data_IF_926837467100
#
_entry.id   IF_926837467100
#
_cell.length_a   1.000
_cell.length_b   1.000
_cell.length_c   1.000
_cell.angle_alpha   90.00
_cell.angle_beta   90.00
_cell.angle_gamma   90.00
#
_symmetry.space_group_name_H-M   'P 1'
#
loop_
_entity.id
_entity.type
_entity.pdbx_description
1 polymer ?
#
# COMPACT_ATOMS: atom_id res chain seq x y z
N UNK A 1 -8.01 -19.79 -8.53
CA UNK A 1 -6.54 -20.07 -8.11
C UNK A 1 -5.70 -19.35 -9.34
N UNK A 2 -5.59 -20.18 -10.14
CA UNK A 2 -4.53 -20.83 -11.42
C UNK A 2 -4.83 -18.83 -11.99
N UNK A 3 -5.39 -18.39 -12.40
CA UNK A 3 -5.10 -17.06 -12.69
C UNK A 3 -4.01 -16.12 -12.16
N UNK A 4 -4.15 -16.33 -10.79
CA UNK A 4 -3.83 -15.22 -10.00
C UNK A 4 -2.18 -15.86 -9.67
N UNK A 5 -1.95 -16.94 -10.14
CA UNK A 5 -0.25 -17.43 -9.94
C UNK A 5 0.78 -17.96 -10.88
N UNK A 6 -0.28 -16.96 -12.27
CA UNK A 6 0.29 -16.92 -13.69
C UNK A 6 1.21 -15.58 -13.83
N UNK A 7 2.09 -15.28 -14.16
CA UNK A 7 2.56 -13.89 -14.22
C UNK A 7 2.00 -13.38 -15.33
N UNK A 8 2.27 -11.96 -15.54
CA UNK A 8 2.30 -11.51 -16.80
C UNK A 8 3.09 -11.64 -17.61
N UNK A 9 2.49 -11.42 -19.01
CA UNK A 9 2.95 -11.18 -20.51
C UNK A 9 3.61 -9.81 -20.46
N UNK A 10 5.02 -9.89 -20.53
CA UNK A 10 5.45 -8.51 -20.55
C UNK A 10 5.13 -7.57 -21.93
N UNK A 11 5.08 -8.84 -22.94
CA UNK A 11 5.13 -8.11 -24.50
C UNK A 11 3.49 -7.37 -24.08
N UNK A 12 2.92 -7.46 -23.68
CA UNK A 12 1.60 -7.34 -23.18
C UNK A 12 1.36 -6.51 -22.44
N UNK A 13 -0.30 -5.32 -22.66
CA UNK A 13 -0.55 -4.89 -21.50
C UNK A 13 -0.57 -5.51 -20.16
N UNK A 14 -0.25 -4.84 -18.60
CA UNK A 14 -0.34 -5.49 -17.83
C UNK A 14 -1.71 -5.57 -16.96
N UNK A 15 -2.34 -6.11 -18.11
CA UNK A 15 -4.00 -6.77 -17.30
C UNK A 15 -4.49 -7.55 -18.11
N UNK A 16 -5.36 -8.43 -17.54
CA UNK A 16 -6.18 -9.55 -18.47
C UNK A 16 -7.69 -9.33 -17.25
N UNK A 17 -8.45 -9.74 -18.59
CA UNK A 17 -9.96 -9.50 -18.46
C UNK A 17 -10.50 -11.21 -18.84
N UNK A 18 -11.13 -12.35 -17.88
CA UNK A 18 -11.41 -13.46 -18.03
C UNK A 18 -12.91 -13.50 -17.70
N UNK A 19 -13.75 -13.81 -18.68
CA UNK A 19 -15.12 -14.17 -18.54
C UNK A 19 -15.52 -15.29 -17.98
N UNK A 20 -16.05 -16.26 -17.57
CA UNK A 20 -16.16 -17.36 -16.93
C UNK A 20 -18.04 -17.58 -16.81
N UNK A 21 -18.29 -18.16 -18.23
CA UNK A 21 -19.44 -18.58 -17.88
C UNK A 21 -20.52 -19.71 -17.63
N UNK A 22 -21.40 -19.99 -17.42
CA UNK A 22 -22.73 -21.44 -17.13
C UNK A 22 -21.83 -21.59 -15.86
N UNK A 23 -21.62 -20.48 -14.30
CA UNK A 23 -22.12 -21.22 -13.04
C UNK A 23 -23.07 -21.41 -12.47
N UNK A 24 -22.92 -22.13 -11.38
CA UNK A 24 -24.36 -23.07 -11.45
C UNK A 24 -25.49 -22.28 -10.90
N UNK A 25 -25.39 -21.31 -10.54
CA UNK A 25 -26.25 -20.37 -10.18
C UNK A 25 -26.87 -19.72 -11.96
N UNK A 26 -26.05 -19.84 -12.98
CA UNK A 26 -26.73 -19.43 -14.32
C UNK A 26 -25.84 -18.01 -14.29
N UNK A 27 -25.47 -17.54 -13.73
CA UNK A 27 -24.60 -16.19 -13.53
C UNK A 27 -23.39 -16.13 -14.36
N UNK A 28 -22.38 -15.16 -14.54
CA UNK A 28 -21.48 -15.29 -14.97
C UNK A 28 -20.37 -14.60 -14.43
N UNK A 29 -19.32 -14.98 -14.26
CA UNK A 29 -18.60 -14.01 -13.23
C UNK A 29 -17.17 -13.19 -14.61
N UNK A 30 -16.72 -12.14 -13.77
CA UNK A 30 -15.93 -11.60 -14.60
C UNK A 30 -14.42 -11.51 -13.87
N UNK A 31 -13.36 -12.12 -14.38
CA UNK A 31 -12.23 -11.87 -13.35
C UNK A 31 -11.48 -11.31 -13.95
N UNK A 32 -11.13 -9.86 -13.82
CA UNK A 32 -10.06 -8.76 -13.56
C UNK A 32 -8.71 -8.53 -12.73
N UNK A 33 -7.36 -8.98 -13.48
CA UNK A 33 -6.52 -9.19 -13.32
C UNK A 33 -5.31 -8.08 -13.59
N UNK A 34 -5.29 -7.32 -13.17
CA UNK A 34 -4.69 -5.67 -13.19
C UNK A 34 -3.04 -6.10 -12.16
N UNK A 35 -2.11 -5.47 -12.96
CA UNK A 35 -0.42 -5.68 -12.25
C UNK A 35 -0.70 -4.30 -11.71
N UNK A 36 -0.70 -4.29 -10.06
CA UNK A 36 0.35 -3.48 -9.36
C UNK A 36 0.65 -2.38 -9.86
N UNK A 37 1.58 -2.37 -10.76
CA UNK A 37 2.33 -1.12 -11.36
C UNK A 37 1.27 -0.04 -11.61
N UNK A 38 0.35 -0.66 -12.50
CA UNK A 38 -0.59 0.45 -13.02
C UNK A 38 -1.90 1.45 -12.10
N UNK A 39 -1.91 0.85 -11.06
CA UNK A 39 -2.38 1.48 -9.58
C UNK A 39 -2.55 0.32 -8.51
N UNK A 40 -2.77 1.40 -7.68
CA UNK A 40 -3.19 0.93 -6.45
C UNK A 40 -4.72 0.55 -6.18
N UNK A 41 -5.27 0.26 -4.71
CA UNK A 41 -6.25 -0.25 -4.56
C UNK A 41 -7.79 0.84 -4.71
N UNK A 42 -7.12 1.71 -3.61
CA UNK A 42 -7.86 3.23 -4.32
C UNK A 42 -8.42 3.96 -5.84
N UNK A 43 -7.04 3.74 -6.74
CA UNK A 43 -7.13 3.85 -7.96
C UNK A 43 -7.82 3.15 -8.86
N UNK A 44 -7.58 1.67 -8.24
CA UNK A 44 -8.04 0.27 -8.75
C UNK A 44 -9.66 0.35 -8.61
N UNK A 45 -10.29 1.16 -7.68
CA UNK A 45 -11.36 1.19 -7.30
C UNK A 45 -12.52 2.15 -7.98
N UNK A 46 -11.54 3.10 -8.16
CA UNK A 46 -11.92 4.61 -9.14
C UNK A 46 -11.92 3.93 -10.83
N UNK A 47 -10.96 3.47 -11.00
CA UNK A 47 -11.09 2.14 -12.64
C UNK A 47 -12.31 1.32 -12.79
N UNK A 48 -12.47 0.60 -12.01
CA UNK A 48 -13.33 -0.65 -11.79
C UNK A 48 -15.22 0.47 -12.16
N UNK A 49 -15.17 1.52 -11.11
CA UNK A 49 -16.50 2.34 -11.37
C UNK A 49 -16.32 3.04 -12.70
N UNK A 50 -15.62 3.27 -13.16
CA UNK A 50 -15.01 4.03 -14.52
C UNK A 50 -15.22 2.71 -15.67
N UNK A 51 -15.39 1.48 -15.58
CA UNK A 51 -15.49 0.45 -16.44
C UNK A 51 -16.72 0.04 -16.33
N UNK A 52 -17.35 -0.08 -15.43
CA UNK A 52 -18.74 -1.03 -15.30
C UNK A 52 -19.88 -0.17 -14.62
N UNK A 53 -21.23 -0.14 -15.28
CA UNK A 53 -22.48 0.24 -14.73
C UNK A 53 -22.57 0.44 -13.66
N UNK A 54 -23.57 0.92 -12.81
CA UNK A 54 -23.43 0.41 -11.27
C UNK A 54 -25.30 -0.28 -11.78
N UNK A 55 -25.89 -0.16 -12.37
CA UNK A 55 -27.29 -0.83 -12.92
C UNK A 55 -27.66 -1.10 -14.40
N UNK A 56 -28.52 -2.03 -15.13
CA UNK A 56 -28.56 -2.12 -16.47
C UNK A 56 -28.63 -1.10 -16.73
N UNK A 57 -29.70 0.19 -16.37
CA UNK A 57 -30.52 1.48 -17.18
C UNK A 57 -29.22 2.43 -17.21
N UNK A 58 -28.28 2.25 -16.92
CA UNK A 58 -27.73 3.62 -16.63
C UNK A 58 -26.90 4.20 -17.79
N UNK A 59 -27.10 5.69 -18.03
CA UNK A 59 -26.71 6.41 -19.06
C UNK A 59 -25.18 6.05 -19.15
N UNK A 60 -25.08 5.36 -20.77
CA UNK A 60 -23.58 5.54 -21.28
C UNK A 60 -23.08 6.60 -21.17
N UNK A 61 -21.60 6.70 -20.78
CA UNK A 61 -21.31 7.85 -20.52
C UNK A 61 -20.57 8.12 -22.07
N UNK A 62 -20.42 9.46 -22.32
CA UNK A 62 -19.44 9.78 -23.76
C UNK A 62 -18.30 9.53 -23.59
N UNK A 63 -17.95 8.44 -24.57
CA UNK A 63 -16.05 8.08 -24.46
C UNK A 63 -15.46 9.18 -25.13
N UNK A 64 -14.60 9.69 -24.53
CA UNK A 64 -13.44 10.36 -25.33
C UNK A 64 -13.17 9.87 -26.49
N UNK A 65 -12.79 11.05 -27.31
CA UNK A 65 -11.95 10.50 -28.53
C UNK A 65 -11.10 9.51 -28.67
N UNK A 66 -11.00 8.49 -29.29
CA UNK A 66 -8.89 7.61 -29.16
C UNK A 66 -8.52 8.62 -29.13
N UNK A 67 -7.14 8.51 -28.10
CA UNK A 67 -6.36 9.20 -28.30
C UNK A 67 -5.28 8.82 -29.46
N UNK A 68 -4.99 9.76 -30.19
CA UNK A 68 -4.03 9.75 -31.65
C UNK A 68 -2.25 9.11 -31.11
N UNK A 69 -2.53 7.89 -32.16
CA UNK A 69 -1.46 6.91 -31.69
C UNK A 69 0.12 6.88 -32.20
N UNK A 70 0.46 8.02 -31.45
CA UNK A 70 2.36 8.20 -31.66
C UNK A 70 3.22 7.11 -31.04
N UNK A 71 3.40 6.57 -32.39
CA UNK A 71 4.84 5.92 -31.28
C UNK A 71 6.09 6.50 -31.55
N UNK A 72 6.70 6.92 -30.71
CA UNK A 72 8.26 7.73 -30.27
C UNK A 72 8.85 7.03 -30.92
N UNK A 73 9.64 7.99 -31.91
CA UNK A 73 10.94 7.53 -32.57
C UNK A 73 12.14 7.29 -31.34
N UNK A 74 12.81 6.71 -31.49
CA UNK A 74 14.20 6.26 -30.88
C UNK A 74 15.10 8.34 -30.39
N UNK A 75 15.21 8.85 -31.13
CA UNK A 75 15.11 10.58 -30.82
C UNK A 75 13.99 10.96 -29.86
N UNK A 76 12.98 10.75 -30.45
CA UNK A 76 11.66 11.25 -29.82
C UNK A 76 11.68 11.18 -28.27
N UNK A 77 12.24 9.68 -27.81
CA UNK A 77 12.13 8.71 -26.63
C UNK A 77 13.11 9.23 -25.63
N UNK A 78 14.41 9.70 -26.05
CA UNK A 78 15.68 9.94 -25.48
C UNK A 78 15.25 11.95 -25.56
N UNK A 79 14.51 12.36 -26.31
CA UNK A 79 14.21 13.62 -25.96
C UNK A 79 12.80 13.85 -24.95
N UNK A 80 11.62 13.00 -24.62
CA UNK A 80 11.21 12.64 -23.57
C UNK A 80 11.59 12.41 -22.45
N UNK A 81 12.35 11.72 -22.64
CA UNK A 81 12.97 10.79 -21.18
C UNK A 81 13.90 12.09 -20.85
N UNK A 82 14.97 13.00 -21.36
CA UNK A 82 15.69 13.89 -21.14
C UNK A 82 14.96 15.18 -20.05
N UNK A 83 13.63 15.47 -21.08
CA UNK A 83 12.79 16.18 -20.37
C UNK A 83 11.89 16.23 -19.50
N UNK A 84 11.50 14.59 -19.23
CA UNK A 84 10.49 14.53 -17.84
C UNK A 84 11.87 14.56 -16.34
N UNK A 85 12.92 14.15 -17.37
CA UNK A 85 14.30 14.07 -16.12
C UNK A 85 14.55 15.23 -15.48
N UNK A 86 14.77 16.52 -16.16
CA UNK A 86 14.98 17.89 -16.04
C UNK A 86 13.83 18.43 -15.02
N UNK A 87 12.62 18.15 -15.75
CA UNK A 87 11.47 18.72 -15.22
C UNK A 87 11.17 18.40 -13.70
N UNK A 88 10.99 16.91 -13.41
CA UNK A 88 11.61 15.85 -12.40
C UNK A 88 12.49 16.91 -11.10
N UNK A 89 13.41 16.76 -11.97
CA UNK A 89 14.90 17.37 -11.13
C UNK A 89 14.92 18.75 -10.59
N UNK A 90 14.24 19.71 -11.64
CA UNK A 90 14.05 20.95 -10.89
C UNK A 90 12.64 21.08 -10.03
N UNK A 91 11.95 20.19 -10.16
CA UNK A 91 10.57 20.14 -9.09
C UNK A 91 11.36 19.68 -7.78
N UNK A 92 12.02 18.47 -7.46
CA UNK A 92 12.52 17.88 -6.51
C UNK A 92 13.40 18.43 -5.79
N UNK A 93 14.64 19.82 -6.96
CA UNK A 93 15.78 21.25 -6.51
C UNK A 93 14.65 22.04 -5.75
N UNK A 94 13.39 22.35 -6.29
CA UNK A 94 12.37 23.68 -5.44
C UNK A 94 12.02 23.18 -4.34
N UNK A 95 11.82 21.30 -4.28
CA UNK A 95 10.92 21.28 -2.70
C UNK A 95 11.82 20.92 -1.86
N UNK A 96 13.41 20.82 -1.93
CA UNK A 96 14.56 20.68 -1.59
C UNK A 96 14.70 22.25 -0.50
N UNK A 97 14.70 23.19 -1.59
CA UNK A 97 15.28 24.20 -1.64
C UNK A 97 13.88 24.86 -0.47
N UNK A 98 12.60 24.69 -1.05
CA UNK A 98 11.60 25.06 0.43
C UNK A 98 11.64 24.03 1.48
N UNK A 99 11.89 23.07 1.95
CA UNK A 99 12.14 22.70 2.95
C UNK A 99 13.42 23.41 3.74
N UNK A 100 14.30 22.99 2.93
CA UNK A 100 16.02 23.42 3.19
C UNK A 100 16.02 25.11 4.09
N UNK A 101 14.98 26.11 3.45
CA UNK A 101 14.88 27.20 3.80
C UNK A 101 13.95 27.10 5.33
N UNK A 102 13.24 26.33 5.23
CA UNK A 102 12.31 25.89 6.54
C UNK A 102 12.98 25.72 7.72
N UNK A 103 13.45 24.72 7.29
CA UNK A 103 15.01 24.17 8.35
C UNK A 103 16.04 24.68 8.69
N UNK A 104 16.47 25.45 7.86
CA UNK A 104 17.55 26.84 8.22
C UNK A 104 17.24 27.52 9.16
N UNK A 105 16.08 27.95 9.20
CA UNK A 105 14.86 29.36 10.29
C UNK A 105 14.70 28.59 11.54
N UNK A 106 13.93 26.91 11.39
CA UNK A 106 14.56 26.12 12.56
C UNK A 106 15.25 26.33 13.27
N UNK A 107 16.77 25.99 12.56
CA UNK A 107 18.03 26.11 13.25
C UNK A 107 18.43 27.12 14.18
N UNK A 108 18.13 28.03 12.79
CA UNK A 108 17.94 30.03 14.14
C UNK A 108 17.37 30.03 14.99
N UNK A 109 16.14 29.17 14.63
CA UNK A 109 15.16 29.75 15.98
C UNK A 109 14.53 29.08 17.32
N UNK A 110 14.81 27.53 16.94
CA UNK A 110 15.21 26.19 17.79
C UNK A 110 16.14 25.38 17.08
N UNK A 111 17.63 25.32 17.91
CA UNK A 111 19.29 24.69 17.34
C UNK A 111 18.09 23.45 18.11
N UNK A 112 18.44 22.99 19.70
CA UNK A 112 17.74 22.13 19.98
C UNK A 112 16.92 21.23 19.56
N UNK A 113 15.79 22.27 19.26
CA UNK A 113 14.44 21.07 18.85
C UNK A 113 14.95 20.50 17.43
N UNK A 114 15.75 21.45 16.61
CA UNK A 114 15.75 20.95 15.00
C UNK A 114 16.91 19.79 15.60
N UNK A 115 17.62 20.10 15.73
CA UNK A 115 18.90 18.60 16.20
C UNK A 115 17.80 17.41 16.77
N UNK A 116 17.01 17.69 17.98
CA UNK A 116 16.24 16.68 18.03
C UNK A 116 15.39 15.66 17.27
N UNK A 117 14.77 17.29 15.87
CA UNK A 117 13.81 16.62 15.11
C UNK A 117 14.58 15.85 14.02
N UNK A 118 16.10 16.43 13.90
CA UNK A 118 17.45 15.81 12.75
C UNK A 118 17.38 13.89 13.22
N UNK A 119 17.44 13.89 14.39
CA UNK A 119 18.05 12.25 15.18
C UNK A 119 16.57 11.59 14.76
N UNK A 120 15.52 11.97 15.35
CA UNK A 120 14.18 11.43 15.00
C UNK A 120 13.73 10.72 13.94
N UNK A 121 14.07 11.71 12.46
CA UNK A 121 13.91 11.48 11.56
C UNK A 121 14.85 10.19 11.18
N UNK A 122 16.23 10.67 11.79
CA UNK A 122 16.83 9.40 11.00
C UNK A 122 16.71 8.31 11.77
N UNK A 123 16.39 8.30 13.00
CA UNK A 123 15.43 7.09 13.28
C UNK A 123 14.36 6.29 12.69
N UNK A 124 13.32 7.54 12.35
CA UNK A 124 12.87 6.91 12.13
C UNK A 124 12.66 6.28 10.26
N UNK A 125 13.60 6.87 9.39
CA UNK A 125 13.94 6.45 8.30
C UNK A 125 14.96 4.92 8.36
N UNK A 126 15.56 5.26 9.30
CA UNK A 126 16.50 3.32 9.62
C UNK A 126 15.24 2.44 10.25
N UNK A 127 14.17 3.02 10.42
CA UNK A 127 13.14 1.66 11.34
C UNK A 127 12.43 1.42 9.90
N UNK A 128 12.19 2.55 9.08
CA UNK A 128 11.49 1.65 7.53
C UNK A 128 12.23 0.89 6.75
N UNK A 129 13.58 0.98 6.51
CA UNK A 129 14.26 0.90 5.37
C UNK A 129 15.34 -0.35 6.08
N UNK A 130 14.94 -0.35 7.66
CA UNK A 130 16.19 -1.51 8.29
C UNK A 130 15.26 -2.99 8.02
N UNK A 131 16.13 -4.03 7.09
CA UNK A 131 15.72 -5.31 6.77
C UNK A 131 15.29 -6.21 8.20
N UNK A 132 14.19 -6.44 8.23
CA UNK A 132 13.89 -7.11 9.49
C UNK A 132 13.41 -9.18 8.85
N UNK A 133 13.74 -9.56 10.14
CA UNK A 133 12.71 -11.44 9.88
C UNK A 133 11.37 -11.35 10.74
N UNK A 134 10.66 -12.51 10.11
CA UNK A 134 9.10 -12.41 10.83
C UNK A 134 9.20 -12.82 11.66
N UNK A 135 8.29 -12.38 12.65
CA UNK A 135 8.14 -12.69 14.09
C UNK A 135 7.62 -13.97 14.21
N UNK A 136 6.68 -14.51 13.29
CA UNK A 136 5.88 -16.07 13.35
C UNK A 136 6.75 -16.76 13.26
N UNK A 137 7.02 -17.87 14.32
CA UNK A 137 7.51 -19.02 13.99
C UNK A 137 7.21 -19.96 12.25
N UNK A 138 6.17 -19.72 12.48
CA UNK A 138 4.91 -20.13 11.53
C UNK A 138 4.96 -19.97 10.09
N UNK A 139 5.21 -18.96 9.87
CA UNK A 139 5.35 -18.10 8.24
C UNK A 139 6.91 -17.39 7.84
N UNK A 140 7.87 -18.74 7.97
CA UNK A 140 8.89 -18.31 7.42
C UNK A 140 9.41 -18.70 6.12
N UNK A 141 8.76 -19.20 5.37
CA UNK A 141 8.91 -19.92 4.28
C UNK A 141 7.56 -18.91 3.11
N UNK A 142 8.30 -18.90 2.02
CA UNK A 142 7.61 -17.84 0.89
C UNK A 142 7.20 -18.66 -0.22
N UNK A 143 6.21 -19.47 -0.99
CA UNK A 143 6.37 -19.80 -1.93
C UNK A 143 5.64 -18.84 -3.11
N UNK A 144 5.77 -19.78 -4.49
CA UNK A 144 4.41 -19.20 -5.77
C UNK A 144 3.47 -19.50 -5.56
N UNK A 145 2.80 -20.24 -4.34
CA UNK A 145 1.64 -20.76 -4.38
C UNK A 145 0.69 -19.83 -3.62
N UNK A 146 -0.51 -19.46 -4.69
CA UNK A 146 -1.68 -18.57 -3.52
C UNK A 146 -2.57 -19.22 -3.48
N UNK A 147 -3.31 -19.30 -2.11
CA UNK A 147 -4.46 -19.84 -1.69
C UNK A 147 -5.20 -18.33 -1.55
N UNK A 148 -7.17 -18.69 -1.94
CA UNK A 148 -7.76 -17.46 -1.82
C UNK A 148 -8.91 -18.17 -0.79
N UNK A 149 -9.20 -17.60 0.01
CA UNK A 149 -10.31 -17.47 1.01
C UNK A 149 -11.19 -15.75 0.70
N UNK A 150 -12.42 -16.31 0.44
CA UNK A 150 -13.75 -15.18 1.30
C UNK A 150 -14.13 -15.54 2.71
N UNK A 151 -14.54 -14.39 3.14
CA UNK A 151 -15.00 -14.03 4.66
C UNK A 151 -16.08 -13.15 4.55
N UNK A 152 -17.29 -13.09 4.42
CA UNK A 152 -18.46 -11.99 4.45
C UNK A 152 -19.26 -12.23 6.00
N UNK A 153 -19.54 -11.22 6.20
CA UNK A 153 -20.48 -10.73 7.24
C UNK A 153 -20.42 -9.20 6.97
N UNK A 154 -22.13 -9.22 8.30
CA UNK A 154 -22.93 -7.81 8.01
C UNK A 154 -22.05 -6.77 8.52
N UNK A 155 -21.80 -5.52 7.66
CA UNK A 155 -21.07 -4.33 8.37
C UNK A 155 -21.54 -3.67 9.08
N UNK A 156 -22.97 -3.69 9.52
CA UNK A 156 -23.45 -2.87 10.83
C UNK A 156 -22.68 -3.28 12.08
N UNK A 157 -22.56 -4.68 12.03
CA UNK A 157 -21.74 -5.76 13.33
C UNK A 157 -20.34 -4.93 13.43
N UNK A 158 -19.07 -4.68 12.40
CA UNK A 158 -18.09 -4.71 12.37
C UNK A 158 -18.05 -2.88 12.77
N UNK A 159 -19.37 -2.19 12.46
CA UNK A 159 -19.42 -0.66 12.81
C UNK A 159 -19.67 -0.85 14.36
N UNK A 160 -20.31 -1.36 14.50
CA UNK A 160 -20.67 -1.62 16.13
C UNK A 160 -19.78 -1.95 17.32
N UNK A 161 -18.85 -3.29 16.76
CA UNK A 161 -17.68 -3.17 17.60
C UNK A 161 -16.61 -2.35 17.39
N UNK A 162 -16.14 -1.53 16.26
CA UNK A 162 -15.50 -0.54 16.00
C UNK A 162 -15.85 1.08 16.74
N UNK A 163 -16.99 1.12 16.99
CA UNK A 163 -17.82 1.84 18.33
C UNK A 163 -17.94 1.92 19.33
N UNK A 164 -18.14 0.03 20.07
CA UNK A 164 -17.80 -0.03 21.02
C UNK A 164 -16.19 -0.06 21.94
N UNK A 165 -15.20 0.01 20.86
CA UNK A 165 -13.76 0.15 21.05
C UNK A 165 -13.49 1.46 20.88
N UNK A 166 -14.27 2.41 20.45
CA UNK A 166 -13.95 4.00 20.07
C UNK A 166 -13.33 4.01 19.18
N UNK A 167 -13.14 2.93 18.23
CA UNK A 167 -12.70 2.80 17.04
C UNK A 167 -13.09 3.28 15.62
N UNK A 168 -12.44 2.68 14.57
CA UNK A 168 -12.98 3.09 13.13
C UNK A 168 -12.81 1.18 12.41
N UNK A 169 -13.73 1.63 11.87
CA UNK A 169 -14.26 0.42 10.73
C UNK A 169 -12.56 -0.43 10.69
N UNK A 170 -11.51 0.52 10.20
CA UNK A 170 -10.45 -0.61 10.32
C UNK A 170 -9.76 -0.75 11.28
N UNK A 171 -9.87 -0.31 12.13
CA UNK A 171 -9.56 -0.87 13.70
C UNK A 171 -10.49 -2.64 14.20
N UNK A 172 -11.77 -2.22 13.70
CA UNK A 172 -12.17 -4.41 14.11
C UNK A 172 -11.79 -4.91 12.63
N UNK A 173 -11.26 -4.30 11.46
CA UNK A 173 -10.60 -5.17 10.65
C UNK A 173 -9.62 -5.61 10.96
N UNK A 174 -8.25 -4.59 11.59
CA UNK A 174 -7.08 -5.38 12.14
C UNK A 174 -7.45 -5.70 12.87
N UNK A 175 -8.01 -5.79 13.90
CA UNK A 175 -8.36 -6.46 15.30
C UNK A 175 -8.49 -7.92 14.89
N UNK A 176 -9.63 -8.16 13.99
CA UNK A 176 -10.19 -9.28 13.72
C UNK A 176 -8.89 -10.32 12.78
N UNK A 177 -8.58 -9.47 11.83
CA UNK A 177 -7.50 -10.65 11.46
C UNK A 177 -5.90 -10.68 12.35
N UNK A 178 -6.17 -9.99 13.47
CA UNK A 178 -4.93 -9.95 14.35
C UNK A 178 -5.28 -11.21 15.38
N UNK A 179 -7.02 -11.69 16.24
CA UNK A 179 -7.66 -12.52 16.43
C UNK A 179 -7.44 -14.00 16.00
N UNK A 180 -7.52 -13.88 14.79
CA UNK A 180 -7.74 -14.97 14.23
C UNK A 180 -6.26 -15.32 13.35
N UNK A 181 -5.30 -14.77 13.60
CA UNK A 181 -3.82 -15.14 13.37
C UNK A 181 -3.53 -15.97 15.11
N UNK A 182 -3.57 -15.20 15.49
CA UNK A 182 -3.57 -15.16 17.22
C UNK A 182 -4.15 -16.78 17.49
N UNK A 183 -5.41 -17.18 17.17
CA UNK A 183 -6.19 -18.69 17.42
C UNK A 183 -5.20 -19.17 16.18
N UNK A 184 -4.92 -18.95 14.90
CA UNK A 184 -4.03 -20.03 14.40
C UNK A 184 -3.35 -20.34 15.03
N UNK A 185 -1.83 -19.35 15.35
CA UNK A 185 -0.77 -19.97 15.87
C UNK A 185 -1.28 -20.69 17.46
N UNK A 186 -2.62 -20.23 18.19
CA UNK A 186 -2.19 -20.87 18.98
C UNK A 186 -3.16 -22.94 18.69
N UNK A 187 -3.60 -22.76 17.68
CA UNK A 187 -4.05 -24.40 17.24
C UNK A 187 -2.63 -24.90 16.86
N UNK A 188 -1.51 -24.18 16.18
CA UNK A 188 -0.31 -25.21 16.01
C UNK A 188 0.41 -25.39 17.15
N UNK A 189 -0.01 -25.11 18.31
CA UNK A 189 0.78 -24.74 19.71
C UNK A 189 2.18 -23.89 19.36
N UNK A 190 1.68 -23.22 18.78
CA UNK A 190 2.93 -21.56 19.30
C UNK A 190 1.99 -20.51 19.62
N UNK A 191 2.63 -20.22 20.75
CA UNK A 191 2.47 -18.87 21.23
C UNK A 191 3.76 -17.39 20.55
N UNK A 192 2.30 -16.72 20.29
CA UNK A 192 3.36 -15.28 19.61
C UNK A 192 3.08 -14.09 20.13
N UNK A 193 4.33 -13.31 20.88
CA UNK A 193 3.68 -12.04 21.56
C UNK A 193 3.02 -10.52 20.55
N UNK A 194 3.80 -10.68 19.08
CA UNK A 194 3.10 -10.06 18.02
C UNK A 194 3.89 -10.57 16.93
N UNK A 195 3.19 -9.85 16.05
CA UNK A 195 3.40 -10.18 14.67
C UNK A 195 3.34 -8.99 14.08
N UNK A 196 4.60 -9.10 12.36
CA UNK A 196 5.24 -7.53 11.88
C UNK A 196 4.02 -7.62 10.79
N UNK A 197 3.24 -6.60 10.86
CA UNK A 197 1.73 -6.21 9.93
C UNK A 197 2.64 -5.04 9.08
N UNK A 198 2.55 -5.58 7.54
CA UNK A 198 3.03 -4.28 6.34
C UNK A 198 1.21 -4.03 6.19
N UNK A 199 1.22 -2.09 6.88
CA UNK A 199 0.25 -1.61 6.24
C UNK A 199 0.26 -0.45 4.98
N UNK A 200 0.10 -0.52 3.73
CA UNK A 200 0.06 0.36 3.17
C UNK A 200 -0.86 1.49 3.75
N UNK A 201 -0.16 2.95 3.59
CA UNK A 201 -0.47 4.08 4.14
C UNK A 201 -0.92 5.48 3.13
N UNK A 202 -1.99 5.07 2.41
CA UNK A 202 -2.50 6.42 1.40
C UNK A 202 -2.03 7.87 2.09
N UNK A 203 -0.98 8.11 0.48
CA UNK A 203 -0.54 9.63 0.71
C UNK A 203 -1.03 10.49 -0.24
N UNK A 204 -2.26 10.16 -1.10
CA UNK A 204 -3.04 10.81 -1.57
C UNK A 204 -3.32 12.13 -1.40
N UNK A 205 -2.67 13.28 -1.70
CA UNK A 205 -3.25 14.54 -1.12
C UNK A 205 -4.66 14.95 -2.15
N UNK A 206 -5.04 16.08 -1.37
CA UNK A 206 -6.45 16.46 -2.32
C UNK A 206 -5.97 17.27 -3.75
N UNK A 207 -4.79 17.63 -3.18
CA UNK A 207 -4.13 18.22 -4.73
C UNK A 207 -3.29 17.74 -5.76
N UNK A 208 -3.02 16.49 -5.63
CA UNK A 208 -2.78 15.50 -6.70
C UNK A 208 -4.10 14.72 -7.33
N UNK A 209 -4.57 15.35 -8.18
CA UNK A 209 -5.38 15.05 -9.28
C UNK A 209 -6.08 13.92 -9.03
N UNK A 210 -7.38 13.40 -9.50
CA UNK A 210 -7.43 11.67 -9.60
C UNK A 210 -6.71 11.24 -10.77
N UNK A 211 -5.32 11.02 -10.71
CA UNK A 211 -4.72 10.18 -11.59
C UNK A 211 -4.71 8.84 -11.12
N UNK A 212 -4.96 7.96 -12.09
CA UNK A 212 -4.47 6.41 -11.57
C UNK A 212 -3.03 6.56 -11.35
N UNK A 213 -2.53 5.56 -10.46
CA UNK A 213 -1.11 5.29 -10.23
C UNK A 213 -0.88 4.84 -8.66
N UNK A 214 0.03 4.61 -7.95
CA UNK A 214 0.24 4.21 -6.84
C UNK A 214 0.70 5.67 -6.28
N UNK A 215 -0.09 5.51 -4.83
CA UNK A 215 0.32 6.52 -3.73
C UNK A 215 -0.19 5.98 -3.05
N UNK A 216 0.88 5.06 -2.34
CA UNK A 216 0.85 4.48 -1.09
C UNK A 216 2.50 4.49 -0.09
N UNK A 217 2.37 4.61 0.86
CA UNK A 217 3.64 4.17 1.76
C UNK A 217 3.41 3.01 2.21
N UNK A 218 4.08 1.75 2.15
CA UNK A 218 4.48 0.15 2.55
C UNK A 218 4.96 1.06 4.34
N UNK A 219 3.67 1.42 5.09
CA UNK A 219 4.51 1.25 6.89
C UNK A 219 4.42 -0.48 7.91
N UNK A 220 5.61 -0.31 8.19
CA UNK A 220 5.64 -1.49 9.24
C UNK A 220 5.50 -1.54 10.70
N UNK A 221 4.31 -2.17 10.73
CA UNK A 221 3.58 -2.43 12.22
C UNK A 221 4.20 -3.28 12.94
N UNK A 222 4.51 -3.33 14.36
CA UNK A 222 4.41 -4.30 14.90
C UNK A 222 2.98 -4.90 16.10
N UNK A 223 2.07 -5.86 15.31
CA UNK A 223 0.88 -6.07 16.02
C UNK A 223 0.65 -6.47 17.25
N UNK A 224 0.39 -6.27 18.45
CA UNK A 224 0.10 -7.43 19.53
C UNK A 224 -0.79 -8.00 19.77
N UNK A 225 -0.43 -9.36 19.92
CA UNK A 225 -1.38 -10.70 20.38
C UNK A 225 -2.10 -10.51 21.22
N UNK A 226 -1.66 -10.03 22.36
CA UNK A 226 -2.12 -9.68 23.55
C UNK A 226 -3.44 -7.95 23.38
N UNK A 227 -4.22 -7.79 24.32
CA UNK A 227 -5.03 -8.79 25.11
C UNK A 227 -6.07 -9.64 24.08
N UNK A 228 -6.52 -10.78 25.55
CA UNK A 228 -7.43 -11.52 24.53
C UNK A 228 -8.51 -11.33 24.34
N UNK A 229 -9.01 -9.88 24.77
CA UNK A 229 -10.53 -9.36 24.83
C UNK A 229 -10.25 -8.20 23.68
N UNK A 230 -11.29 -8.20 22.55
CA UNK A 230 -11.50 -7.87 21.50
C UNK A 230 -11.05 -6.14 21.57
N UNK A 231 -11.71 -5.83 22.39
CA UNK A 231 -12.25 -4.41 22.55
C UNK A 231 -10.96 -3.64 22.90
N UNK A 232 -9.84 -4.27 23.91
CA UNK A 232 -8.53 -4.16 24.66
C UNK A 232 -7.49 -4.20 23.06
N UNK A 233 -7.67 -5.22 22.23
CA UNK A 233 -7.08 -5.34 21.41
C UNK A 233 -7.31 -4.27 20.15
N UNK A 234 -8.53 -3.71 19.83
CA UNK A 234 -8.43 -2.80 19.24
C UNK A 234 -7.99 -1.25 19.53
N UNK A 235 -8.40 -1.24 20.39
CA UNK A 235 -7.61 0.30 21.47
C UNK A 235 -6.06 0.05 21.58
N UNK A 236 -5.57 -1.39 21.57
CA UNK A 236 -3.90 -0.96 21.25
C UNK A 236 -3.63 -0.73 19.55
N UNK A 237 -4.47 -1.85 18.74
CA UNK A 237 -4.32 -1.48 17.88
C UNK A 237 -4.15 -0.03 17.48
N UNK A 238 -5.59 1.00 17.40
CA UNK A 238 -5.13 1.95 17.03
C UNK A 238 -4.37 2.74 17.47
N UNK A 239 -3.70 3.00 18.59
CA UNK A 239 -2.61 3.78 18.69
C UNK A 239 -0.95 3.49 18.27
N UNK A 240 -1.10 1.90 17.96
CA UNK A 240 0.19 1.44 16.92
C UNK A 240 -0.29 2.31 15.48
N UNK A 241 -1.49 1.33 15.06
CA UNK A 241 -1.47 2.30 13.85
C UNK A 241 -1.59 3.60 13.80
N UNK A 242 -2.06 4.50 14.73
CA UNK A 242 -2.09 6.24 14.84
C UNK A 242 -0.45 6.50 14.36
N UNK A 243 0.75 6.13 15.50
CA UNK A 243 1.78 6.11 15.37
C UNK A 243 2.65 5.91 14.47
N UNK A 244 2.21 4.59 13.32
CA UNK A 244 2.99 4.62 12.18
C UNK A 244 2.42 5.25 11.05
N UNK A 245 1.33 5.60 11.60
CA UNK A 245 0.70 7.18 9.91
C UNK A 245 1.52 8.17 10.40
N UNK A 246 1.69 8.76 11.99
CA UNK A 246 2.27 10.13 12.28
C UNK A 246 4.09 10.04 12.17
N UNK A 247 4.73 8.95 11.93
CA UNK A 247 6.20 8.81 11.31
C UNK A 247 6.49 9.82 10.51
N UNK A 248 7.71 10.46 10.99
CA UNK A 248 8.40 11.59 10.39
C UNK A 248 9.07 11.26 8.84
N UNK A 249 9.02 9.85 8.87
CA UNK A 249 9.74 9.75 7.32
C UNK A 249 8.98 9.46 6.56
N UNK A 250 7.31 9.45 6.82
CA UNK A 250 6.44 9.37 6.05
C UNK A 250 6.53 10.55 4.88
N UNK A 251 6.42 11.52 5.60
CA UNK A 251 6.91 12.63 4.72
C UNK A 251 8.08 12.82 3.97
N UNK A 252 9.25 11.84 4.05
CA UNK A 252 10.57 12.03 2.89
C UNK A 252 10.19 10.49 2.23
N UNK A 253 9.04 9.93 2.23
CA UNK A 253 8.85 8.27 1.39
C UNK A 253 9.11 9.38 -0.28
N UNK A 254 8.73 10.70 -0.69
CA UNK A 254 8.73 10.71 -1.79
C UNK A 254 9.95 10.84 -2.41
N UNK A 255 10.91 11.47 -1.36
CA UNK A 255 12.66 11.80 -2.19
C UNK A 255 12.81 10.62 -1.77
N UNK A 256 12.53 9.64 -0.72
CA UNK A 256 12.96 8.17 -0.81
C UNK A 256 13.00 7.28 -1.93
N UNK A 257 12.07 7.60 -2.69
CA UNK A 257 11.26 6.67 -3.76
C UNK A 257 12.05 7.21 -4.92
N UNK A 258 12.24 9.07 -5.27
CA UNK A 258 12.81 9.52 -6.07
C UNK A 258 14.53 9.11 -6.30
N UNK A 259 14.73 8.71 -4.94
CA UNK A 259 16.28 8.16 -5.24
C UNK A 259 16.44 6.91 -5.40
N UNK A 260 15.28 6.03 -5.00
CA UNK A 260 15.57 4.42 -4.93
C UNK A 260 15.26 4.35 -6.38
N UNK A 261 14.99 5.12 -7.61
CA UNK A 261 14.37 5.19 -8.58
C UNK A 261 15.59 5.04 -9.37
N UNK A 262 16.90 5.90 -8.90
CA UNK A 262 17.68 6.00 -9.57
C UNK A 262 18.94 4.59 -9.25
N UNK A 263 18.40 4.11 -8.84
CA UNK A 263 19.41 2.92 -8.85
C UNK A 263 18.92 1.31 -9.22
N UNK A 264 19.95 0.63 -9.66
CA UNK A 264 19.56 -0.16 -10.46
C UNK A 264 18.43 -1.38 -10.07
N UNK A 265 17.80 -1.95 -10.92
CA UNK A 265 16.38 -2.16 -11.14
C UNK A 265 16.77 -3.58 -9.74
N UNK A 266 18.08 -4.13 -10.18
CA UNK A 266 18.70 -5.97 -8.83
C UNK A 266 18.21 -4.59 -7.53
N UNK A 267 19.01 -3.51 -7.29
CA UNK A 267 19.63 -3.51 -6.08
C UNK A 267 18.15 -2.67 -5.20
N UNK A 268 17.08 -1.90 -6.36
CA UNK A 268 16.19 -1.84 -5.97
C UNK A 268 14.58 -3.12 -5.38
N UNK A 269 15.29 -3.81 -5.87
CA UNK A 269 14.65 -5.35 -6.29
C UNK A 269 14.64 -5.77 -4.72
N UNK A 270 16.43 -5.66 -4.72
CA UNK A 270 16.75 -6.74 -3.72
C UNK A 270 16.63 -5.70 -2.11
N UNK A 271 16.11 -4.23 -2.23
CA UNK A 271 15.87 -3.73 -1.28
C UNK A 271 14.31 -3.93 -0.83
N UNK A 272 13.74 -3.56 -1.31
CA UNK A 272 12.34 -3.84 -1.49
C UNK A 272 11.73 -5.32 -1.02
N UNK A 273 12.66 -6.62 -1.36
CA UNK A 273 12.74 -8.13 -0.99
C UNK A 273 12.84 -7.76 0.26
N UNK A 274 13.81 -7.53 0.52
CA UNK A 274 14.55 -7.11 2.09
C UNK A 274 13.38 -6.47 2.70
N UNK A 275 12.30 -5.44 2.74
CA UNK A 275 11.70 -4.87 3.42
C UNK A 275 10.67 -5.44 3.43
N UNK A 276 9.91 -6.05 2.67
CA UNK A 276 8.79 -6.67 2.64
C UNK A 276 8.63 -8.28 3.34
N UNK A 277 10.19 -9.02 2.92
CA UNK A 277 10.32 -10.27 3.78
C UNK A 277 10.01 -11.18 4.62
N UNK A 278 10.30 -9.50 5.57
CA UNK A 278 10.18 -9.14 7.44
C UNK A 278 8.95 -9.16 8.12
N UNK A 279 7.74 -8.71 6.95
CA UNK A 279 6.60 -9.16 7.84
C UNK A 279 5.67 -10.32 7.59
N UNK A 280 4.72 -10.64 8.92
CA UNK A 280 4.02 -11.56 9.05
C UNK A 280 3.03 -11.61 7.97
N UNK A 281 2.49 -10.77 7.79
CA UNK A 281 1.15 -10.82 6.54
C UNK A 281 1.32 -8.55 7.00
N UNK A 282 0.22 -8.76 5.59
CA UNK A 282 -0.47 -7.26 4.59
C UNK A 282 -1.64 -7.42 5.00
N UNK A 283 -2.22 -6.37 5.50
CA UNK A 283 -3.59 -5.56 6.34
C UNK A 283 -3.74 -4.48 5.41
N UNK A 284 -4.66 -4.68 4.07
CA UNK A 284 -5.13 -3.34 3.22
C UNK A 284 -6.45 -3.35 3.60
N UNK A 285 -6.90 -2.35 3.57
CA UNK A 285 -8.72 -1.89 3.46
C UNK A 285 -8.91 -1.14 2.68
N UNK A 286 -9.40 -1.67 1.49
CA UNK A 286 -9.99 -0.94 0.15
C UNK A 286 -11.53 -0.50 0.31
N UNK A 287 -11.66 0.81 0.15
CA UNK A 287 -13.66 1.04 0.04
C UNK A 287 -13.99 0.12 -0.75
#
# INVERSE_FOLDING_TARGET
EPTGMQGFDRARPLWEATIVDGLADGTTALILKIHHSITDGVGGMKLQLALFDLAPDDPKPELPDAPDIHVLSQPERVADAVTYETQRSASLFASWAKRGLGGAMGVITDPVGALAGAEELTESVFRLVKPASPLSPLITERSLSVRFATLQFPLPIAKAAAKAAHGRLNDAFIGGLALGLRRYHEAHARNVESLRMNRPINVRNQTVGNTAGNAFIPARVEVPMHPDEPIEMMKQLRSVVLHARDEPANDLMELLSNGLNRLPTSMTSALFGAMLKGNDFTASNVP
#
